data_IF_391020414545
#
_entry.id   IF_391020414545
#
_cell.length_a   1.000
_cell.length_b   1.000
_cell.length_c   1.000
_cell.angle_alpha   90.00
_cell.angle_beta   90.00
_cell.angle_gamma   90.00
#
_symmetry.space_group_name_H-M   'P 1'
#
loop_
_entity.id
_entity.type
_entity.pdbx_description
1 polymer ?
#
# COMPACT_ATOMS: atom_id res chain seq x y z
N UNK A 1 15.48 26.84 -3.53
CA UNK A 1 14.52 27.18 -4.61
C UNK A 1 13.51 27.46 -4.36
N UNK A 2 12.65 28.07 -5.23
CA UNK A 2 10.94 27.89 -4.34
C UNK A 2 10.41 26.77 -4.44
N UNK A 3 9.42 26.62 -4.03
CA UNK A 3 8.49 25.23 -3.60
C UNK A 3 6.56 25.64 -3.72
N UNK A 4 6.27 25.18 -4.32
CA UNK A 4 4.66 25.45 -4.54
C UNK A 4 4.14 24.11 -3.83
N UNK A 5 2.74 24.73 -3.57
CA UNK A 5 1.80 23.57 -2.68
C UNK A 5 0.58 23.58 -3.64
N UNK A 6 -0.12 22.72 -3.72
CA UNK A 6 -1.66 22.36 -4.21
C UNK A 6 -2.29 20.95 -3.26
N UNK A 7 -2.92 21.46 -2.57
CA UNK A 7 -4.45 20.82 -1.58
C UNK A 7 -5.47 21.14 -1.79
N UNK A 8 -6.41 20.19 -1.50
CA UNK A 8 -8.12 20.56 -1.39
C UNK A 8 -8.73 22.09 -1.12
N UNK A 9 -8.46 22.34 -0.40
CA UNK A 9 -8.24 24.20 0.86
C UNK A 9 -8.32 24.86 -0.41
N UNK A 10 -7.21 24.98 -1.45
CA UNK A 10 -6.80 26.13 -2.52
C UNK A 10 -8.24 25.92 -3.45
N UNK A 11 -8.34 27.22 -3.82
CA UNK A 11 -9.31 27.32 -5.03
C UNK A 11 -9.35 27.29 -6.58
N UNK A 12 -10.05 26.45 -7.21
CA UNK A 12 -9.02 26.06 -8.65
C UNK A 12 -8.84 27.20 -9.35
N UNK A 13 -8.90 28.33 -9.49
CA UNK A 13 -7.90 29.30 -10.09
C UNK A 13 -6.71 28.98 -9.19
N UNK A 14 -6.39 29.62 -7.83
CA UNK A 14 -5.50 29.28 -7.72
C UNK A 14 -4.41 27.94 -8.22
N UNK A 15 -5.02 27.03 -8.09
CA UNK A 15 -4.34 25.41 -8.18
C UNK A 15 -4.25 25.86 -9.80
N UNK A 16 -5.17 26.02 -10.84
CA UNK A 16 -4.74 26.63 -12.12
C UNK A 16 -3.38 27.52 -12.35
N UNK A 17 -3.14 28.51 -11.76
CA UNK A 17 -2.09 29.28 -11.33
C UNK A 17 -0.41 28.87 -10.91
N UNK A 18 -0.69 28.05 -10.06
CA UNK A 18 0.50 26.96 -9.21
C UNK A 18 0.93 26.04 -10.36
N UNK A 19 0.37 25.31 -10.92
CA UNK A 19 0.16 24.68 -11.57
C UNK A 19 1.15 25.12 -13.21
N UNK A 20 0.83 26.38 -13.70
CA UNK A 20 1.34 27.00 -14.34
C UNK A 20 2.93 27.37 -14.36
N UNK A 21 2.72 27.87 -12.91
CA UNK A 21 4.33 28.03 -12.78
C UNK A 21 5.39 27.15 -12.28
N UNK A 22 4.94 25.90 -12.01
CA UNK A 22 5.28 24.49 -11.77
C UNK A 22 5.97 24.39 -13.39
N UNK A 23 5.03 24.51 -14.47
CA UNK A 23 4.93 23.73 -15.91
C UNK A 23 6.01 24.95 -16.50
N UNK A 24 5.97 25.93 -16.19
CA UNK A 24 7.17 27.09 -16.74
C UNK A 24 8.43 27.06 -16.34
N UNK A 25 8.44 26.18 -15.27
CA UNK A 25 9.39 25.99 -14.80
C UNK A 25 10.01 27.11 -13.10
N UNK A 26 9.42 27.91 -13.50
CA UNK A 26 9.38 29.05 -12.16
C UNK A 26 9.58 28.56 -11.15
N UNK A 27 8.85 27.61 -10.39
CA UNK A 27 9.05 27.06 -9.88
C UNK A 27 8.95 25.47 -9.54
N UNK A 28 10.19 25.35 -9.65
CA UNK A 28 10.64 23.73 -10.04
C UNK A 28 9.95 22.33 -9.35
N UNK A 29 9.63 23.24 -8.26
CA UNK A 29 8.87 21.97 -7.23
C UNK A 29 7.65 22.02 -6.88
N UNK A 30 7.10 20.87 -6.53
CA UNK A 30 5.53 20.59 -6.31
C UNK A 30 5.43 19.76 -5.24
N UNK A 31 4.44 20.31 -4.45
CA UNK A 31 4.02 19.65 -3.20
C UNK A 31 2.42 19.34 -3.42
N UNK A 32 1.78 18.19 -3.51
CA UNK A 32 0.67 17.88 -3.92
C UNK A 32 -0.47 16.82 -2.46
N UNK A 33 -1.10 16.90 -2.54
CA UNK A 33 -2.29 16.05 -1.86
C UNK A 33 -2.96 15.39 -3.26
N UNK A 34 -3.21 13.74 -3.04
CA UNK A 34 -4.09 13.03 -4.32
C UNK A 34 -5.75 13.42 -4.65
N UNK A 35 -6.19 14.50 -3.33
CA UNK A 35 -7.26 14.91 -3.80
C UNK A 35 -7.10 15.70 -4.65
N UNK A 36 -5.85 17.28 -4.31
CA UNK A 36 -5.96 18.30 -5.11
C UNK A 36 -5.32 17.99 -6.40
N UNK A 37 -4.44 16.53 -7.06
CA UNK A 37 -4.43 16.59 -8.09
C UNK A 37 -5.67 16.26 -9.15
N UNK A 38 -6.86 15.47 -8.27
CA UNK A 38 -7.97 14.74 -9.58
C UNK A 38 -8.63 16.19 -10.51
N UNK A 39 -8.44 15.64 -11.82
CA UNK A 39 -8.86 17.03 -12.75
C UNK A 39 -7.70 17.71 -13.65
N UNK A 40 -6.36 17.91 -12.71
CA UNK A 40 -5.24 18.22 -12.87
C UNK A 40 -4.44 17.19 -13.91
N UNK A 41 -3.94 17.58 -15.12
CA UNK A 41 -3.22 16.90 -15.98
C UNK A 41 -0.93 17.71 -15.43
N UNK A 42 -0.94 16.80 -14.74
CA UNK A 42 0.46 16.76 -14.31
C UNK A 42 1.26 15.55 -15.36
N UNK A 43 2.27 15.78 -16.18
CA UNK A 43 2.71 15.02 -16.80
C UNK A 43 4.32 15.07 -16.69
N UNK A 44 4.98 14.67 -17.31
CA UNK A 44 6.36 14.53 -17.63
C UNK A 44 7.54 15.49 -16.51
N UNK A 45 7.13 15.19 -15.35
CA UNK A 45 7.96 15.38 -14.25
C UNK A 45 9.18 14.63 -14.43
N UNK A 46 10.84 15.18 -14.08
CA UNK A 46 11.74 14.26 -13.71
C UNK A 46 11.74 13.53 -12.67
N UNK A 47 11.52 14.22 -11.80
CA UNK A 47 11.16 13.09 -10.24
C UNK A 47 9.77 13.10 -10.02
N UNK A 48 9.40 11.93 -8.98
CA UNK A 48 8.23 11.75 -8.33
C UNK A 48 8.88 11.49 -6.98
N UNK A 49 8.37 12.31 -5.85
CA UNK A 49 8.86 11.95 -4.49
C UNK A 49 7.43 11.53 -4.02
N UNK A 50 7.27 10.25 -3.77
CA UNK A 50 6.40 9.81 -2.83
C UNK A 50 6.82 9.72 -0.92
N UNK A 51 6.88 11.40 -0.33
CA UNK A 51 7.10 11.91 1.02
C UNK A 51 6.62 10.80 1.58
N UNK A 52 4.55 10.98 1.55
CA UNK A 52 4.33 9.78 2.14
C UNK A 52 3.40 8.66 1.83
N UNK A 53 3.72 7.24 1.87
CA UNK A 53 3.16 6.33 0.89
C UNK A 53 1.60 6.29 0.61
N UNK A 54 1.26 6.46 -0.52
CA UNK A 54 -0.28 6.23 -0.30
C UNK A 54 -0.91 4.65 0.06
N UNK A 55 -2.34 5.51 0.56
CA UNK A 55 -3.27 4.84 1.02
C UNK A 55 -3.68 3.25 0.24
N UNK A 56 -3.10 3.10 -1.09
CA UNK A 56 -3.89 2.23 -1.75
C UNK A 56 -2.66 1.91 -2.89
N UNK A 57 -2.40 0.98 -3.37
CA UNK A 57 -1.46 0.42 -4.40
C UNK A 57 -1.50 1.39 -5.68
N UNK A 58 -2.69 1.41 -6.34
CA UNK A 58 -2.98 2.11 -7.48
C UNK A 58 -2.48 3.14 -7.75
N UNK A 59 -2.74 4.11 -6.37
CA UNK A 59 -2.81 5.39 -5.93
C UNK A 59 -0.82 5.09 -6.12
N UNK A 60 -0.19 4.37 -6.02
CA UNK A 60 1.41 4.96 -5.70
C UNK A 60 1.85 4.82 -7.38
N UNK A 61 1.13 3.97 -7.96
CA UNK A 61 1.11 3.48 -9.68
C UNK A 61 0.68 4.86 -10.54
N UNK A 62 -0.10 5.84 -9.82
CA UNK A 62 -1.14 6.68 -10.53
C UNK A 62 0.17 7.86 -10.51
N UNK A 63 0.80 7.88 -8.94
CA UNK A 63 1.23 9.13 -8.89
C UNK A 63 3.22 8.68 -9.24
N UNK A 64 3.68 7.63 -9.56
CA UNK A 64 4.88 7.04 -10.30
C UNK A 64 4.68 7.50 -11.58
N UNK A 65 3.28 7.24 -12.12
CA UNK A 65 2.92 7.69 -13.61
C UNK A 65 2.74 8.76 -14.34
N UNK A 66 3.01 9.83 -13.47
CA UNK A 66 3.50 11.16 -13.57
C UNK A 66 5.23 11.54 -14.45
N UNK A 67 6.22 10.56 -14.39
CA UNK A 67 7.76 10.40 -14.74
C UNK A 67 7.49 9.92 -15.99
N UNK A 68 8.62 9.74 -16.31
CA UNK A 68 9.52 8.37 -17.28
C UNK A 68 8.11 8.03 -18.55
N UNK A 69 8.01 9.33 -19.14
CA UNK A 69 6.73 8.90 -19.83
C UNK A 69 7.23 9.15 -21.75
N UNK A 70 6.82 8.78 -22.65
CA UNK A 70 7.17 9.17 -24.14
C UNK A 70 8.85 8.88 -24.30
N UNK A 71 9.76 8.05 -23.86
CA UNK A 71 11.21 7.40 -23.86
C UNK A 71 11.77 9.05 -23.33
N UNK A 72 11.78 9.68 -22.17
CA UNK A 72 12.18 10.52 -21.53
C UNK A 72 12.58 9.89 -20.24
N UNK A 73 13.81 9.70 -19.72
CA UNK A 73 14.10 9.23 -18.35
C UNK A 73 13.38 9.89 -17.30
N UNK A 74 13.18 9.19 -16.48
CA UNK A 74 12.12 9.55 -15.04
C UNK A 74 12.11 8.76 -13.67
N UNK A 75 12.95 9.22 -12.67
CA UNK A 75 12.53 8.15 -11.30
C UNK A 75 11.76 8.61 -10.42
N UNK A 76 11.62 8.01 -9.38
CA UNK A 76 10.17 8.00 -8.61
C UNK A 76 11.27 7.44 -7.18
N UNK A 77 10.98 7.81 -6.44
CA UNK A 77 11.59 7.71 -4.77
C UNK A 77 10.59 7.74 -3.92
N UNK A 78 10.74 7.15 -3.01
CA UNK A 78 9.50 6.57 -1.79
C UNK A 78 9.84 6.18 -0.61
N UNK A 79 9.33 7.17 0.64
CA UNK A 79 9.37 6.32 1.60
C UNK A 79 8.67 5.31 1.96
N UNK A 80 9.03 4.99 2.78
CA UNK A 80 7.93 3.59 3.14
C UNK A 80 8.27 3.34 4.28
N UNK A 81 7.15 3.35 5.37
CA UNK A 81 6.84 3.48 6.93
C UNK A 81 6.00 2.55 7.14
N UNK A 82 6.23 2.24 8.65
CA UNK A 82 5.69 0.85 9.59
C UNK A 82 4.27 0.84 9.27
N UNK A 83 3.15 2.10 9.52
CA UNK A 83 2.01 1.98 9.00
C UNK A 83 1.58 1.54 7.42
N UNK A 84 2.69 1.70 6.44
CA UNK A 84 2.33 1.34 5.43
C UNK A 84 2.48 -0.45 5.03
N UNK A 85 3.17 -1.37 5.81
CA UNK A 85 3.98 -2.72 5.52
C UNK A 85 2.69 -3.23 5.28
N UNK A 86 1.76 -2.87 5.51
CA UNK A 86 0.50 -3.63 4.72
C UNK A 86 0.65 -3.87 2.93
N UNK A 87 0.98 -3.11 2.41
CA UNK A 87 1.16 -2.92 0.91
C UNK A 87 2.30 -3.06 0.27
N UNK A 88 3.05 -3.43 1.13
CA UNK A 88 4.86 -3.99 1.39
C UNK A 88 4.67 -5.31 0.18
N UNK A 89 4.07 -5.85 0.08
CA UNK A 89 3.72 -7.23 -0.93
C UNK A 89 3.39 -6.89 -2.17
N UNK A 90 2.41 -5.56 -1.98
CA UNK A 90 1.89 -5.54 -3.36
C UNK A 90 2.51 -4.67 -4.37
N UNK A 91 3.85 -3.86 -3.64
CA UNK A 91 4.72 -3.08 -3.92
C UNK A 91 5.83 -4.06 -4.39
N UNK A 92 6.06 -4.91 -3.70
CA UNK A 92 7.36 -5.87 -4.51
C UNK A 92 7.12 -6.19 -5.78
N UNK A 93 5.09 -6.55 -5.65
CA UNK A 93 5.29 -7.59 -6.84
C UNK A 93 5.25 -6.55 -8.53
N UNK A 94 4.68 -5.12 -7.76
CA UNK A 94 5.08 -4.01 -8.68
C UNK A 94 6.41 -3.90 -9.39
N UNK A 95 7.60 -3.73 -8.25
CA UNK A 95 8.93 -3.95 -8.33
C UNK A 95 9.12 -4.14 -9.20
N UNK A 96 8.78 -6.24 -9.04
CA UNK A 96 9.48 -7.12 -9.60
C UNK A 96 9.13 -7.20 -11.06
N UNK A 97 7.42 -7.04 -11.12
CA UNK A 97 6.94 -6.66 -12.96
C UNK A 97 7.36 -5.60 -13.84
N UNK A 98 8.13 -4.62 -13.25
CA UNK A 98 8.93 -3.82 -13.44
C UNK A 98 10.23 -3.80 -13.61
N UNK A 99 10.56 -5.10 -13.62
CA UNK A 99 12.43 -5.20 -13.31
C UNK A 99 12.89 -4.41 -12.79
N UNK A 100 12.35 -3.98 -11.62
CA UNK A 100 12.98 -2.66 -10.78
C UNK A 100 13.94 -3.69 -9.43
N UNK A 101 14.95 -3.09 -9.55
CA UNK A 101 15.73 -4.09 -8.51
C UNK A 101 14.75 -4.04 -6.91
N UNK A 102 14.87 -4.74 -6.10
CA UNK A 102 13.84 -4.72 -4.68
C UNK A 102 15.12 -4.19 -3.90
N UNK A 103 14.85 -3.70 -2.53
CA UNK A 103 15.30 -3.34 -1.42
C UNK A 103 15.21 -4.25 -0.55
N UNK A 104 16.55 -5.47 -0.21
CA UNK A 104 16.46 -6.55 1.01
C UNK A 104 15.72 -6.19 2.11
N UNK A 105 15.58 -4.81 2.61
CA UNK A 105 14.80 -4.62 3.57
C UNK A 105 12.89 -4.47 3.56
N UNK A 106 13.01 -3.89 1.98
CA UNK A 106 11.22 -4.15 1.84
C UNK A 106 10.99 -5.72 1.78
N UNK A 107 11.79 -6.41 0.71
CA UNK A 107 11.83 -7.77 0.88
C UNK A 107 11.51 -8.40 2.09
N UNK A 108 12.29 -8.11 2.91
CA UNK A 108 11.72 -8.56 4.51
C UNK A 108 10.08 -8.62 5.15
N UNK A 109 10.17 -7.19 5.26
CA UNK A 109 8.92 -6.72 5.38
C UNK A 109 8.08 -7.27 4.94
N UNK A 110 7.98 -7.67 3.07
CA UNK A 110 6.98 -8.31 2.91
C UNK A 110 6.58 -9.88 3.06
N UNK A 111 7.38 -10.02 3.66
CA UNK A 111 7.80 -11.85 4.16
C UNK A 111 6.49 -11.66 5.44
N UNK A 112 7.29 -10.94 6.00
CA UNK A 112 6.53 -10.47 7.56
C UNK A 112 5.19 -9.84 8.01
N UNK A 113 4.61 -9.32 7.23
CA UNK A 113 3.29 -8.80 6.87
C UNK A 113 2.63 -9.82 6.51
N UNK A 114 3.17 -10.72 5.49
CA UNK A 114 2.27 -12.42 5.16
C UNK A 114 1.89 -13.15 6.03
N UNK A 115 2.71 -13.81 7.13
CA UNK A 115 2.31 -14.71 8.37
C UNK A 115 1.58 -13.71 9.53
N UNK A 116 1.38 -12.94 9.77
CA UNK A 116 -0.03 -12.66 10.78
C UNK A 116 -1.15 -13.22 10.63
N UNK A 117 -1.51 -13.39 8.63
CA UNK A 117 -3.05 -13.72 8.70
C UNK A 117 -2.75 -15.09 8.63
N UNK A 118 -1.99 -15.94 9.39
CA UNK A 118 -2.19 -17.29 9.12
C UNK A 118 -2.02 -17.98 10.00
N UNK A 119 -2.38 -17.68 11.20
CA UNK A 119 -2.78 -18.10 12.87
C UNK A 119 -4.37 -17.97 13.13
N UNK A 120 -5.01 -18.89 12.69
CA UNK A 120 -6.06 -18.80 14.01
C UNK A 120 -5.64 -20.26 14.59
N UNK A 121 -5.38 -20.11 15.56
CA UNK A 121 -5.09 -21.43 16.55
C UNK A 121 -5.68 -21.89 17.12
N UNK A 122 -7.27 -21.51 17.29
CA UNK A 122 -8.38 -22.38 17.75
C UNK A 122 -9.28 -23.30 17.93
N UNK A 123 -8.82 -24.18 16.39
CA UNK A 123 -9.30 -24.84 16.60
C UNK A 123 -8.42 -26.75 16.32
N UNK A 124 -7.33 -26.53 17.38
CA UNK A 124 -6.79 -27.75 17.43
C UNK A 124 -6.29 -28.26 18.61
N UNK A 125 -7.20 -29.02 19.59
CA UNK A 125 -6.82 -30.11 20.68
C UNK A 125 -8.00 -30.57 21.45
N UNK A 126 -8.62 -31.42 21.04
CA UNK A 126 -8.06 -32.47 21.26
C UNK A 126 -8.74 -33.30 22.42
N UNK A 127 -9.67 -34.43 21.23
CA UNK A 127 -10.04 -35.65 22.14
C UNK A 127 -10.08 -36.61 21.45
N UNK A 128 -9.25 -37.63 20.79
CA UNK A 128 -9.33 -38.94 20.71
C UNK A 128 -9.06 -39.65 21.92
N UNK A 129 -10.02 -41.03 21.85
CA UNK A 129 -9.26 -41.88 23.42
C UNK A 129 -9.95 -42.01 24.38
N UNK A 130 -11.58 -42.41 24.58
CA UNK A 130 -11.35 -43.78 25.31
C UNK A 130 -12.28 -44.59 24.84
N UNK A 131 -11.57 -45.79 24.20
CA UNK A 131 -12.11 -47.12 24.23
C UNK A 131 -12.02 -47.94 25.54
N UNK A 132 -13.50 -48.42 25.60
CA UNK A 132 -13.12 -49.58 26.44
C UNK A 132 -15.21 -50.34 26.27
N UNK A 133 -14.84 -51.68 25.82
CA UNK A 133 -15.86 -52.45 25.76
C UNK A 133 -15.67 -52.89 26.55
N UNK A 134 -16.17 -53.09 28.02
CA UNK A 134 -17.10 -54.57 28.49
C UNK A 134 -18.02 -54.69 29.37
N UNK A 135 -19.32 -54.38 29.36
CA UNK A 135 -20.59 -55.60 30.06
C UNK A 135 -20.39 -55.64 31.72
N UNK A 136 -21.93 -55.68 32.20
CA UNK A 136 -23.02 -55.85 32.08
C UNK A 136 -23.99 -55.38 32.83
N UNK A 137 -25.22 -55.02 32.43
CA UNK A 137 -26.94 -55.16 33.29
C UNK A 137 -27.14 -54.89 34.91
N UNK A 138 -27.78 -53.58 35.31
CA UNK A 138 -29.06 -53.91 36.16
C UNK A 138 -29.40 -52.36 36.40
N UNK A 139 -30.69 -51.96 36.13
CA UNK A 139 -31.82 -52.61 36.49
C UNK A 139 -33.11 -51.42 36.80
N UNK A 140 -34.17 -50.81 36.85
CA UNK A 140 -34.66 -50.34 37.46
C UNK A 140 -35.60 -49.05 37.29
N UNK A 141 -36.54 -48.79 36.15
CA UNK A 141 -37.67 -48.35 37.06
C UNK A 141 -38.01 -47.00 37.36
N UNK A 142 -39.15 -46.29 36.39
CA UNK A 142 -40.54 -45.25 37.02
C UNK A 142 -40.05 -43.96 37.05
N UNK A 143 -41.07 -43.08 36.43
CA UNK A 143 -41.73 -42.11 36.44
C UNK A 143 -41.06 -40.87 37.64
N UNK A 144 -41.25 -39.55 36.94
CA UNK A 144 -42.53 -38.95 37.15
C UNK A 144 -42.53 -37.63 35.89
#
# INVERSE_FOLDING_TARGET
MPALCIHGDKKQDERRWVLNDFKTGKSPILIATDVASRGLDIKNVKFVINYDFPNQIEDYVHRIGRTGRAGAHGASFTFLTSDKYRLAKELVKILRESEQPIPPQLEKISFSTGNSQRRNPYYSYGRSGYNSNNFPVRGGNRYY
#
